data_IF_460022260242
#
_entry.id   IF_460022260242
#
_cell.length_a   1.000
_cell.length_b   1.000
_cell.length_c   1.000
_cell.angle_alpha   90.00
_cell.angle_beta   90.00
_cell.angle_gamma   90.00
#
_symmetry.space_group_name_H-M   'P 1'
#
loop_
_entity.id
_entity.type
_entity.pdbx_description
1 polymer ?
#
# COMPACT_ATOMS: atom_id res chain seq x y z
N UNK A 1 19.52 16.77 29.29
CA UNK A 1 19.32 15.83 28.25
C UNK A 1 17.91 15.24 27.72
N UNK A 2 17.03 16.14 27.09
CA UNK A 2 15.44 15.25 26.90
C UNK A 2 15.30 14.43 25.78
N UNK A 3 15.48 13.50 25.86
CA UNK A 3 14.74 12.12 24.95
C UNK A 3 13.71 12.51 23.87
N UNK A 4 14.08 12.65 22.83
CA UNK A 4 13.67 12.67 21.91
C UNK A 4 12.79 11.40 21.78
N UNK A 5 11.26 11.33 22.08
CA UNK A 5 10.67 9.94 21.48
C UNK A 5 10.39 10.32 20.61
N UNK A 6 11.06 8.82 19.44
CA UNK A 6 10.80 8.76 17.91
C UNK A 6 9.51 9.36 17.57
N UNK A 7 8.95 10.28 16.72
CA UNK A 7 7.96 10.74 16.64
C UNK A 7 7.47 9.83 15.58
N UNK A 8 5.95 9.83 16.02
CA UNK A 8 4.50 8.78 15.18
C UNK A 8 5.22 8.26 14.03
N UNK A 9 5.73 9.23 12.80
CA UNK A 9 5.85 8.78 11.79
C UNK A 9 7.29 8.19 11.39
N UNK A 10 8.40 8.43 12.16
CA UNK A 10 9.51 7.51 12.21
C UNK A 10 9.35 5.70 12.30
N UNK A 11 8.73 5.96 13.37
CA UNK A 11 8.07 4.25 14.04
C UNK A 11 6.96 3.92 12.93
N UNK A 12 6.21 4.37 12.48
CA UNK A 12 5.31 4.01 11.51
C UNK A 12 6.66 3.77 10.19
N UNK A 13 7.24 4.31 9.96
CA UNK A 13 8.05 3.88 8.87
C UNK A 13 8.95 2.67 8.99
N UNK A 14 9.98 2.62 10.52
CA UNK A 14 10.26 1.44 10.57
C UNK A 14 9.22 0.15 10.94
N UNK A 15 8.48 0.07 11.14
CA UNK A 15 7.40 -0.55 11.05
C UNK A 15 7.39 -1.40 9.75
N UNK A 16 7.02 -0.80 9.04
CA UNK A 16 7.07 -0.68 7.19
C UNK A 16 8.19 -1.49 7.07
N UNK A 17 9.25 -0.80 7.06
CA UNK A 17 10.09 -1.22 6.41
C UNK A 17 10.69 -2.34 7.03
N UNK A 18 9.90 -3.04 8.45
CA UNK A 18 10.18 -4.06 9.49
C UNK A 18 9.58 -5.61 8.67
N UNK A 19 7.87 -4.80 8.50
CA UNK A 19 7.06 -5.75 7.70
C UNK A 19 7.44 -6.08 6.20
N UNK A 20 8.09 -5.33 5.09
CA UNK A 20 8.51 -5.30 3.77
C UNK A 20 9.59 -6.85 4.31
N UNK A 21 10.83 -6.52 4.80
CA UNK A 21 11.48 -7.56 5.22
C UNK A 21 11.06 -8.82 5.29
N UNK A 22 9.93 -9.03 6.24
CA UNK A 22 9.96 -10.05 6.17
C UNK A 22 8.81 -10.92 5.45
N UNK A 23 8.34 -9.89 4.47
CA UNK A 23 7.51 -10.36 3.78
C UNK A 23 8.19 -11.47 2.34
N UNK A 24 9.85 -10.27 1.98
CA UNK A 24 10.74 -10.38 1.08
C UNK A 24 11.39 -12.25 1.55
N UNK A 25 11.60 -11.94 3.05
CA UNK A 25 12.34 -13.49 3.37
C UNK A 25 11.04 -14.53 3.34
N UNK A 26 10.04 -14.44 3.31
CA UNK A 26 9.14 -15.22 3.02
C UNK A 26 9.40 -15.55 1.28
N UNK A 27 9.34 -14.58 0.76
CA UNK A 27 8.63 -14.75 -0.68
C UNK A 27 10.18 -15.71 -1.27
N UNK A 28 11.19 -15.33 -0.89
CA UNK A 28 12.18 -15.82 -0.82
C UNK A 28 12.58 -17.44 -0.54
N UNK A 29 12.19 -17.99 0.87
CA UNK A 29 11.87 -18.93 1.26
C UNK A 29 11.07 -20.12 0.05
N UNK A 30 9.88 -19.18 -0.12
CA UNK A 30 8.93 -19.77 -0.91
C UNK A 30 9.49 -20.47 -2.24
N UNK A 31 10.54 -19.22 -2.66
CA UNK A 31 10.75 -19.42 -4.40
C UNK A 31 12.38 -20.71 -4.15
N UNK A 32 12.67 -20.88 -3.15
CA UNK A 32 13.28 -21.83 -2.99
C UNK A 32 13.00 -23.27 -2.53
N UNK A 33 11.92 -23.53 -2.60
CA UNK A 33 11.31 -24.81 -2.54
C UNK A 33 11.00 -25.33 -3.87
N UNK A 34 11.35 -26.77 -3.97
CA UNK A 34 10.34 -28.40 -4.54
C UNK A 34 9.37 -27.87 -5.56
N UNK A 35 9.45 -27.68 -6.96
CA UNK A 35 7.87 -26.96 -7.69
C UNK A 35 6.72 -27.66 -6.90
N UNK A 36 6.17 -28.85 -6.63
CA UNK A 36 5.18 -29.10 -5.84
C UNK A 36 4.54 -28.22 -4.43
N UNK A 37 6.04 -27.79 -3.37
CA UNK A 37 5.56 -27.40 -2.27
C UNK A 37 5.54 -25.85 -2.85
N UNK A 38 6.06 -25.54 -4.44
CA UNK A 38 6.30 -23.58 -4.40
C UNK A 38 4.68 -23.68 -4.95
N UNK A 39 4.00 -24.49 -5.03
CA UNK A 39 2.81 -24.13 -5.89
C UNK A 39 1.86 -24.34 -5.07
N UNK A 40 1.84 -25.45 -3.98
CA UNK A 40 1.09 -25.06 -2.92
C UNK A 40 0.78 -23.98 -2.31
N UNK A 41 2.41 -23.54 -1.98
CA UNK A 41 2.25 -22.47 -0.80
C UNK A 41 2.52 -20.63 -1.78
N UNK A 42 2.09 -21.20 -3.30
CA UNK A 42 2.36 -19.66 -3.57
C UNK A 42 1.27 -18.77 -3.37
N UNK A 43 -0.28 -19.59 -3.26
CA UNK A 43 -1.78 -18.60 -2.79
C UNK A 43 -1.09 -17.93 -1.86
N UNK A 44 -0.73 -18.34 -0.70
CA UNK A 44 -0.58 -18.15 0.61
C UNK A 44 0.46 -17.04 0.90
N UNK A 45 1.62 -16.89 -0.08
CA UNK A 45 2.22 -15.34 0.15
C UNK A 45 1.12 -14.62 -1.04
N UNK A 46 0.92 -14.94 -1.72
CA UNK A 46 0.06 -13.50 -2.20
C UNK A 46 -0.60 -12.87 -1.32
N UNK A 47 -1.43 -13.88 -0.58
CA UNK A 47 -2.58 -13.73 0.70
C UNK A 47 -1.65 -12.13 1.42
N UNK A 48 -0.08 -12.82 1.57
CA UNK A 48 0.54 -12.44 2.63
C UNK A 48 0.64 -10.96 2.07
N UNK A 49 1.18 -10.81 0.18
CA UNK A 49 1.48 -10.25 -0.27
C UNK A 49 0.11 -8.50 -0.15
N UNK A 50 -0.83 -9.29 -0.04
CA UNK A 50 -2.36 -8.45 -0.12
C UNK A 50 -2.37 -8.04 1.03
N UNK A 51 -2.04 -8.32 2.62
CA UNK A 51 -2.17 -7.69 3.87
C UNK A 51 -1.16 -7.19 4.17
N UNK A 52 0.51 -7.39 3.85
CA UNK A 52 1.07 -5.87 3.69
C UNK A 52 0.99 -4.98 2.60
N UNK A 53 0.20 -4.72 1.91
CA UNK A 53 0.17 -3.63 1.26
C UNK A 53 -1.64 -2.81 1.52
N UNK A 54 -2.47 -3.87 2.05
CA UNK A 54 -3.29 -2.61 2.85
C UNK A 54 -3.09 -2.45 3.86
N UNK A 55 -1.71 -2.79 4.87
CA UNK A 55 -1.43 -2.06 5.73
C UNK A 55 -0.51 -0.94 5.92
N UNK A 56 0.64 -1.38 4.95
CA UNK A 56 0.35 -0.01 4.12
C UNK A 56 0.05 1.21 4.23
N UNK A 57 -1.21 0.78 2.77
CA UNK A 57 -1.91 1.47 2.89
C UNK A 57 -2.77 2.66 4.15
N UNK A 58 -3.00 2.12 4.73
CA UNK A 58 -3.64 1.96 6.35
C UNK A 58 -2.87 3.43 7.02
N UNK A 59 -1.67 2.89 6.84
CA UNK A 59 -0.46 3.79 7.38
C UNK A 59 -0.30 4.59 6.82
N UNK A 60 -0.25 5.26 5.83
CA UNK A 60 -0.11 6.31 4.30
C UNK A 60 -1.41 6.98 4.69
N UNK A 61 -2.56 6.32 4.95
CA UNK A 61 -3.59 7.53 4.98
C UNK A 61 -3.81 8.09 6.34
N UNK A 62 -3.55 7.30 7.24
CA UNK A 62 -3.20 7.93 8.61
C UNK A 62 -2.18 9.00 8.83
N UNK A 63 -0.94 8.94 8.33
CA UNK A 63 -0.17 9.82 7.63
C UNK A 63 -0.44 10.78 7.05
N UNK A 64 -1.75 11.00 5.54
CA UNK A 64 -1.69 11.68 5.07
C UNK A 64 -0.75 12.06 3.87
N UNK A 65 -0.68 10.96 3.46
CA UNK A 65 -0.14 10.64 2.25
C UNK A 65 -0.67 11.06 1.14
N UNK A 66 0.02 12.29 0.63
CA UNK A 66 -0.43 12.77 -0.90
C UNK A 66 -0.78 12.10 -1.97
N UNK A 67 -0.42 10.88 -2.32
CA UNK A 67 0.26 10.04 -3.74
C UNK A 67 -0.67 8.65 -3.21
N UNK A 68 -2.01 8.79 -1.75
CA UNK A 68 -2.30 7.11 -1.36
C UNK A 68 -2.82 6.70 -2.88
N UNK A 69 -3.79 7.53 -3.76
CA UNK A 69 -5.00 6.93 -4.96
C UNK A 69 -3.95 6.30 -5.84
N UNK A 70 -2.82 6.93 -6.01
CA UNK A 70 -1.81 5.87 -7.36
C UNK A 70 -1.00 5.36 -6.77
N UNK A 71 -0.98 5.15 -5.23
CA UNK A 71 -0.53 3.26 -4.72
C UNK A 71 -1.24 2.56 -4.88
N UNK A 72 -2.46 3.10 -4.38
CA UNK A 72 -3.80 2.06 -4.39
C UNK A 72 -3.95 1.13 -5.57
N UNK A 73 -4.10 2.43 -6.51
CA UNK A 73 -3.68 1.51 -8.32
C UNK A 73 -2.89 0.85 -8.26
N UNK A 74 -1.25 1.32 -8.18
CA UNK A 74 -0.56 0.25 -8.57
C UNK A 74 -0.66 -1.02 -7.73
N UNK A 75 -0.76 -1.19 -6.55
CA UNK A 75 -1.47 -2.32 -5.37
C UNK A 75 -2.18 -3.44 -6.25
N UNK A 76 -3.58 -2.51 -6.50
CA UNK A 76 -4.55 -3.57 -7.39
C UNK A 76 -4.22 -3.94 -8.69
N UNK A 77 -3.04 -3.26 -9.59
CA UNK A 77 -3.28 -4.03 -10.38
C UNK A 77 -1.90 -5.19 -10.60
N UNK A 78 -0.93 -5.08 -9.24
CA UNK A 78 0.04 -6.27 -8.57
C UNK A 78 -0.86 -7.40 -8.24
N UNK A 79 -1.84 -6.78 -7.44
CA UNK A 79 -2.82 -8.29 -6.88
C UNK A 79 -3.51 -8.84 -7.81
N UNK A 80 -4.14 -8.11 -8.88
CA UNK A 80 -4.88 -8.62 -9.64
C UNK A 80 -4.11 -9.32 -10.94
N UNK A 81 -2.61 -9.16 -10.93
CA UNK A 81 -1.87 -9.91 -11.78
C UNK A 81 -1.55 -11.04 -11.01
N UNK A 82 -0.97 -10.88 -9.70
CA UNK A 82 -0.97 -12.36 -8.78
C UNK A 82 -2.08 -13.35 -8.69
N UNK A 83 -3.29 -12.83 -8.84
CA UNK A 83 -4.68 -13.70 -8.53
C UNK A 83 -5.08 -14.62 -9.92
N UNK A 84 -4.30 -13.81 -11.04
CA UNK A 84 -4.74 -14.30 -12.57
C UNK A 84 -3.67 -15.62 -12.69
N UNK A 85 -2.04 -15.62 -12.06
CA UNK A 85 -1.27 -16.65 -11.57
C UNK A 85 -1.26 -17.69 -10.95
N UNK A 86 -2.13 -17.08 -9.79
CA UNK A 86 -3.02 -18.33 -8.59
C UNK A 86 -2.75 -19.86 -9.48
N UNK A 87 -3.75 -19.63 -10.23
CA UNK A 87 -4.44 -20.96 -10.72
C UNK A 87 -3.52 -21.73 -11.80
N UNK A 88 -2.79 -20.96 -12.15
CA UNK A 88 -1.73 -21.47 -13.59
C UNK A 88 -0.75 -21.75 -12.67
N UNK A 89 -0.17 -21.54 -11.81
CA UNK A 89 0.39 -22.20 -10.34
C UNK A 89 0.11 -23.25 -10.18
N UNK A 90 -1.39 -23.24 -9.87
CA UNK A 90 -2.09 -24.29 -9.13
C UNK A 90 -2.03 -25.67 -10.39
N UNK A 91 -2.03 -25.33 -11.35
CA UNK A 91 -2.03 -26.33 -12.27
C UNK A 91 -0.78 -26.98 -12.79
N UNK A 92 0.33 -26.27 -11.91
CA UNK A 92 1.73 -26.95 -12.32
C UNK A 92 2.47 -26.08 -12.91
N UNK A 93 2.49 -24.79 -13.30
CA UNK A 93 3.21 -23.90 -13.67
C UNK A 93 4.04 -22.63 -12.63
N UNK A 94 4.74 -23.74 -11.75
CA UNK A 94 5.55 -23.44 -10.52
C UNK A 94 6.91 -21.59 -11.57
N UNK A 95 7.15 -22.24 -12.83
CA UNK A 95 8.31 -21.56 -13.37
C UNK A 95 7.75 -20.01 -13.02
N UNK A 96 6.12 -20.02 -13.74
CA UNK A 96 5.97 -18.68 -14.24
C UNK A 96 5.27 -18.23 -12.80
N UNK A 97 4.96 -19.34 -11.39
CA UNK A 97 4.65 -18.31 -10.39
C UNK A 97 6.06 -17.74 -9.75
N UNK A 98 7.43 -18.06 -10.02
CA UNK A 98 8.89 -17.78 -9.39
C UNK A 98 8.76 -16.50 -9.77
N UNK A 99 8.63 -16.44 -11.74
CA UNK A 99 9.03 -15.12 -12.56
C UNK A 99 7.85 -14.14 -11.84
N UNK A 100 6.55 -14.37 -11.49
CA UNK A 100 6.18 -13.90 -10.45
C UNK A 100 6.51 -13.00 -9.18
N UNK A 101 7.06 -13.69 -8.37
CA UNK A 101 7.60 -13.34 -7.22
C UNK A 101 8.55 -12.18 -7.52
N UNK A 102 9.78 -13.08 -8.67
CA UNK A 102 10.53 -12.08 -8.69
C UNK A 102 10.54 -10.37 -9.68
N UNK A 103 9.07 -10.32 -10.00
CA UNK A 103 8.58 -9.14 -10.20
C UNK A 103 7.89 -9.27 -9.44
N UNK A 104 7.02 -8.99 -8.36
CA UNK A 104 6.81 -8.52 -7.68
C UNK A 104 7.34 -8.01 -6.20
N UNK A 105 8.81 -8.80 -6.20
CA UNK A 105 9.81 -8.18 -5.09
C UNK A 105 10.20 -6.99 -5.58
N UNK A 106 10.62 -6.75 -6.68
CA UNK A 106 11.28 -5.77 -7.49
C UNK A 106 10.36 -4.62 -7.86
N UNK A 107 8.98 -4.80 -7.55
CA UNK A 107 7.99 -3.67 -7.70
C UNK A 107 7.91 -3.30 -6.14
N UNK A 108 8.17 -4.19 -5.47
CA UNK A 108 7.92 -4.12 -4.15
C UNK A 108 9.29 -3.30 -3.16
N UNK A 109 10.14 -3.39 -3.84
CA UNK A 109 11.43 -3.06 -3.31
C UNK A 109 11.52 -1.37 -3.86
N UNK A 110 11.04 -1.30 -5.18
CA UNK A 110 10.59 0.48 -5.57
C UNK A 110 9.66 0.98 -4.86
N UNK A 111 8.49 0.03 -4.28
CA UNK A 111 7.57 1.32 -3.82
C UNK A 111 8.02 1.36 -2.09
N UNK A 112 9.40 0.53 -1.71
CA UNK A 112 9.80 0.92 -0.32
C UNK A 112 10.73 2.41 -0.61
N UNK A 113 11.36 2.41 -1.26
CA UNK A 113 12.45 3.31 -1.57
C UNK A 113 11.62 4.75 -1.55
N UNK A 114 10.17 4.56 -2.72
CA UNK A 114 9.65 5.80 -2.93
C UNK A 114 8.65 6.17 -1.68
N UNK A 115 8.27 4.99 -0.74
CA UNK A 115 7.26 5.41 0.79
C UNK A 115 8.86 5.62 1.48
N UNK A 116 9.75 5.22 1.54
CA UNK A 116 10.61 5.89 2.68
C UNK A 116 10.95 7.14 2.69
N UNK A 117 11.33 7.72 1.15
CA UNK A 117 11.67 9.63 0.62
C UNK A 117 9.94 10.45 0.90
N UNK A 118 9.09 9.46 0.46
CA UNK A 118 7.85 10.36 1.22
C UNK A 118 7.96 10.80 2.40
N UNK A 119 8.17 9.62 3.14
CA UNK A 119 7.93 10.31 5.01
C UNK A 119 8.77 10.75 5.79
N UNK A 120 9.98 10.51 4.65
CA UNK A 120 11.06 11.79 5.17
C UNK A 120 10.76 13.03 4.58
N UNK A 121 10.04 13.43 3.73
CA UNK A 121 9.38 14.55 3.15
C UNK A 121 8.73 14.95 3.49
N UNK A 122 8.00 14.17 3.83
CA UNK A 122 6.60 14.85 4.88
C UNK A 122 6.65 15.75 6.55
N UNK A 123 6.25 16.59 6.08
CA UNK A 123 6.34 17.78 7.44
C UNK A 123 5.12 17.75 8.35
N UNK A 124 5.55 17.44 9.84
CA UNK A 124 4.56 17.47 10.78
C UNK A 124 3.78 18.84 10.61
N UNK A 125 2.72 18.38 10.06
CA UNK A 125 1.71 19.81 10.65
C UNK A 125 1.52 20.87 9.08
N UNK A 126 1.60 20.51 7.98
CA UNK A 126 1.20 21.30 7.03
C UNK A 126 -0.10 21.29 7.01
N UNK A 127 -0.91 22.82 6.61
CA UNK A 127 -2.67 23.04 6.84
C UNK A 127 -2.64 22.45 5.43
N UNK A 128 -3.92 21.70 5.71
CA UNK A 128 -4.95 21.23 4.36
C UNK A 128 -5.17 22.52 4.00
N UNK A 129 -4.91 22.53 2.40
CA UNK A 129 -5.34 23.83 1.84
C UNK A 129 -7.17 24.07 1.69
N UNK A 130 -7.91 24.81 2.16
CA UNK A 130 -8.76 25.99 2.31
C UNK A 130 -9.95 25.61 1.37
N UNK A 131 -9.48 25.46 -0.15
CA UNK A 131 -9.96 24.84 -1.31
C UNK A 131 -11.05 23.63 -0.85
N UNK A 132 -10.57 22.67 0.00
CA UNK A 132 -11.60 21.47 0.03
C UNK A 132 -12.62 21.85 1.27
N UNK A 133 -12.67 22.55 2.00
CA UNK A 133 -14.10 23.37 2.91
C UNK A 133 -15.06 23.25 1.58
N UNK A 134 -16.11 22.16 1.67
CA UNK A 134 -16.63 22.19 0.37
C UNK A 134 -18.08 23.64 0.59
N UNK A 135 -17.76 23.72 -0.62
CA UNK A 135 -18.91 25.25 -0.82
C UNK A 135 -20.40 24.06 -0.79
N UNK A 136 -21.04 24.50 0.47
CA UNK A 136 -22.95 23.98 0.61
C UNK A 136 -23.21 24.92 -0.02
N UNK A 137 -23.63 24.50 -1.35
CA UNK A 137 -25.08 24.73 -1.77
C UNK A 137 -26.14 24.85 -1.37
N UNK A 138 -26.95 25.56 -0.89
CA UNK A 138 -28.01 25.26 -0.40
C UNK A 138 -28.53 26.77 0.78
N UNK A 139 -29.41 27.73 -0.06
CA UNK A 139 -30.57 27.42 -0.68
C UNK A 139 -30.50 29.07 -0.95
N UNK A 140 -30.98 29.16 -2.40
CA UNK A 140 -31.63 30.19 -2.86
C UNK A 140 -33.28 29.83 -3.12
N UNK A 141 -33.92 30.38 -1.93
CA UNK A 141 -35.36 30.60 -2.53
C UNK A 141 -35.82 31.73 -0.61
N UNK A 142 -35.37 32.56 -1.34
CA UNK A 142 -36.09 33.76 -0.31
C UNK A 142 -36.89 34.63 -0.88
N UNK A 143 -38.30 34.87 -0.48
CA UNK A 143 -39.19 35.66 -0.12
C UNK A 143 -40.13 36.04 -0.69
N UNK A 144 -40.86 35.63 -1.41
CA UNK A 144 -42.32 35.95 -2.05
C UNK A 144 -43.11 36.86 -0.81
N UNK A 145 -43.00 38.09 -0.87
CA UNK A 145 -44.50 38.83 -0.08
C UNK A 145 -43.79 40.18 0.29
N UNK A 146 -45.19 41.45 -0.77
CA UNK A 146 -45.46 42.65 -0.35
C UNK A 146 -45.10 43.77 0.07
N UNK A 147 -45.19 44.76 -0.10
CA UNK A 147 -46.42 45.46 -0.04
C UNK A 147 -45.80 47.43 -0.94
N UNK A 148 -46.43 48.34 -0.71
CA UNK A 148 -48.01 48.67 -0.43
C UNK A 148 -49.05 48.59 -1.26
#
# INVERSE_FOLDING_TARGET
>A
MASLSPSTPHTAAAALRRARKLLFVRMHRLAGLPDPEFSAGFESVVAAIEADLAHEETVMETLGFDGLHERRAANALLLASLHRIVTQVETGDAALGRTALTAASDLLSLHRLTTDLALLLARPGGPLPAHLRGNRVSGLLAGRRRKP
#
